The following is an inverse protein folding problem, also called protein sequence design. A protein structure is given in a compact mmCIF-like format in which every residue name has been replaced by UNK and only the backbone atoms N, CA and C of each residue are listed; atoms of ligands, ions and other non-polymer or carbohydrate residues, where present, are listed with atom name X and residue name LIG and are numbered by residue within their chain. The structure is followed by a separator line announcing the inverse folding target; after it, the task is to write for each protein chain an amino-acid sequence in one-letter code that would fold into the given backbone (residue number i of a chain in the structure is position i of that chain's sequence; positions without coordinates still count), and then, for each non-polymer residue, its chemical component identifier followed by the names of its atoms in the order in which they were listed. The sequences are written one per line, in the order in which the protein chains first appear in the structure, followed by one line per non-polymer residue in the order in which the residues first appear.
data_IF_034599943772
#
_entry.id   IF_034599943772
#
_cell.length_a   1.000
_cell.length_b   1.000
_cell.length_c   1.000
_cell.angle_alpha   90.00
_cell.angle_beta   90.00
_cell.angle_gamma   90.00
#
_symmetry.space_group_name_H-M   'P 1'
#
loop_
_entity.id
_entity.type
_entity.pdbx_description
1 polymer ?
#
# COMPACT_ATOMS: atom_id res chain seq x y z
N UNK A 1 2.56 -15.00 -21.52
CA UNK A 1 2.83 -14.03 -21.60
C UNK A 1 2.95 -13.16 -23.05
N UNK A 2 3.09 -14.21 -24.47
CA UNK A 2 3.38 -14.06 -25.84
C UNK A 2 1.90 -13.51 -25.68
N UNK A 3 0.79 -14.27 -25.18
CA UNK A 3 -0.65 -13.73 -25.27
C UNK A 3 -1.54 -12.39 -25.14
N UNK A 4 0.13 -11.89 -23.94
CA UNK A 4 -0.74 -10.54 -23.89
C UNK A 4 0.11 -9.49 -24.34
N UNK A 5 1.24 -10.00 -24.58
CA UNK A 5 1.84 -9.08 -26.04
C UNK A 5 1.09 -9.01 -26.70
N UNK A 6 0.96 -10.16 -27.32
CA UNK A 6 0.15 -10.06 -29.04
C UNK A 6 -1.10 -9.28 -28.50
N UNK A 7 -2.00 -9.64 -27.43
CA UNK A 7 -3.33 -8.83 -27.54
C UNK A 7 -3.49 -7.39 -27.22
N UNK A 8 -2.38 -6.82 -26.20
CA UNK A 8 -2.06 -5.43 -25.54
C UNK A 8 -0.92 -4.47 -25.96
N UNK A 9 0.21 -5.26 -26.62
CA UNK A 9 1.07 -4.66 -26.59
C UNK A 9 2.51 -4.69 -25.71
N UNK A 10 1.51 -4.80 -24.31
CA UNK A 10 2.57 -5.29 -23.07
C UNK A 10 3.32 -5.94 -23.40
N UNK A 11 4.55 -5.76 -22.96
CA UNK A 11 5.30 -6.94 -22.15
C UNK A 11 5.84 -7.53 -21.43
N UNK A 12 6.08 -8.64 -20.53
CA UNK A 12 5.75 -8.75 -19.50
C UNK A 12 7.69 -10.12 -19.36
N UNK A 13 7.52 -9.28 -18.00
CA UNK A 13 8.45 -10.28 -17.26
C UNK A 13 8.09 -11.61 -16.26
N UNK A 14 8.79 -12.74 -16.23
CA UNK A 14 8.36 -13.66 -15.17
C UNK A 14 9.34 -14.14 -14.06
N UNK A 15 8.81 -14.91 -13.39
CA UNK A 15 9.88 -15.37 -11.86
C UNK A 15 9.96 -16.66 -11.60
N UNK A 16 10.71 -17.41 -11.98
CA UNK A 16 10.57 -18.93 -11.15
C UNK A 16 11.57 -19.00 -9.94
N UNK A 17 10.70 -19.98 -9.41
CA UNK A 17 11.39 -19.76 -7.79
C UNK A 17 10.92 -20.99 -6.90
N UNK A 18 11.62 -21.53 -5.91
CA UNK A 18 11.05 -22.85 -5.41
C UNK A 18 10.24 -22.14 -3.93
N UNK A 19 10.12 -20.54 -3.78
CA UNK A 19 8.88 -20.36 -3.19
C UNK A 19 8.77 -18.71 -3.57
N UNK A 20 7.45 -18.35 -2.90
CA UNK A 20 6.18 -17.22 -3.23
C UNK A 20 8.13 -15.56 -3.16
N UNK A 21 8.53 -15.59 -2.33
CA UNK A 21 9.38 -14.65 -2.33
C UNK A 21 10.25 -14.69 -3.54
N UNK A 22 11.12 -16.14 -3.86
CA UNK A 22 12.38 -15.78 -4.84
C UNK A 22 11.74 -15.82 -6.41
N UNK A 23 10.33 -16.64 -6.25
CA UNK A 23 9.78 -15.81 -7.76
C UNK A 23 9.47 -15.14 -7.88
N UNK A 24 9.28 -14.08 -7.22
CA UNK A 24 8.85 -12.49 -6.69
C UNK A 24 10.58 -11.90 -7.11
N UNK A 25 11.54 -12.35 -6.23
CA UNK A 25 12.81 -11.64 -6.46
C UNK A 25 13.63 -12.10 -7.96
N UNK A 26 13.26 -13.08 -8.24
CA UNK A 26 13.46 -13.77 -9.59
C UNK A 26 13.07 -12.43 -10.78
N UNK A 27 11.42 -12.38 -10.50
CA UNK A 27 10.73 -11.19 -11.50
C UNK A 27 11.34 -9.97 -11.65
N UNK A 28 11.52 -9.21 -10.46
CA UNK A 28 11.67 -8.02 -9.97
C UNK A 28 13.24 -7.51 -10.22
N UNK A 29 14.38 -8.94 -10.17
CA UNK A 29 15.27 -8.18 -10.18
C UNK A 29 16.17 -9.07 -11.20
N UNK A 30 15.81 -10.44 -11.23
CA UNK A 30 16.76 -11.21 -12.02
C UNK A 30 16.46 -10.92 -13.64
N UNK A 31 14.89 -11.59 -13.88
CA UNK A 31 14.70 -11.38 -15.39
C UNK A 31 14.58 -9.48 -15.83
N UNK A 32 14.71 -8.55 -14.95
CA UNK A 32 15.19 -7.21 -15.48
C UNK A 32 16.63 -7.02 -16.13
N UNK A 33 17.24 -7.92 -15.81
CA UNK A 33 19.37 -7.98 -16.23
C UNK A 33 19.15 -9.20 -17.33
N UNK A 34 17.96 -9.97 -17.87
CA UNK A 34 18.26 -11.14 -18.47
C UNK A 34 18.25 -10.24 -20.23
N UNK A 35 18.47 -10.21 -20.86
CA UNK A 35 18.21 -10.66 -22.29
C UNK A 35 17.12 -11.05 -22.67
N UNK A 36 16.26 -10.31 -23.48
CA UNK A 36 14.71 -11.09 -24.03
C UNK A 36 15.33 -12.41 -24.25
N UNK A 37 14.25 -13.40 -24.76
CA UNK A 37 14.24 -14.13 -25.99
C UNK A 37 13.67 -13.55 -27.51
N UNK A 38 13.36 -14.88 -28.10
CA UNK A 38 12.97 -14.39 -29.67
C UNK A 38 11.58 -14.11 -29.24
N UNK A 39 10.50 -13.73 -28.24
CA UNK A 39 9.41 -13.16 -28.17
C UNK A 39 9.29 -12.31 -27.73
N UNK A 40 10.44 -11.86 -27.10
CA UNK A 40 10.59 -10.70 -25.95
C UNK A 40 10.56 -10.75 -24.75
N UNK A 41 10.58 -11.80 -24.08
CA UNK A 41 10.19 -12.23 -23.40
C UNK A 41 11.41 -12.30 -22.15
N UNK A 42 11.29 -11.96 -20.86
CA UNK A 42 12.46 -12.12 -20.05
C UNK A 42 12.07 -12.80 -18.55
N UNK A 43 12.59 -14.14 -18.64
CA UNK A 43 12.24 -15.20 -17.23
C UNK A 43 13.68 -14.70 -16.99
N UNK A 44 13.96 -14.99 -15.41
CA UNK A 44 14.68 -15.69 -14.83
C UNK A 44 14.36 -16.78 -13.68
N UNK A 45 15.26 -17.26 -13.12
CA UNK A 45 15.07 -18.88 -12.26
C UNK A 45 15.86 -18.19 -10.76
N UNK A 46 15.23 -18.61 -9.40
CA UNK A 46 15.97 -18.45 -8.10
C UNK A 46 15.51 -19.72 -7.84
N UNK A 47 16.40 -20.05 -7.14
CA UNK A 47 16.85 -21.37 -5.70
C UNK A 47 17.04 -20.38 -4.47
N UNK A 48 17.17 -20.62 -3.50
CA UNK A 48 18.05 -20.35 -2.37
C UNK A 48 19.44 -20.64 -2.43
N UNK A 49 20.22 -21.43 -3.08
CA UNK A 49 21.54 -21.50 -3.61
C UNK A 49 21.97 -19.94 -4.08
N UNK A 50 21.44 -19.91 -5.85
CA UNK A 50 20.97 -19.31 -6.38
C UNK A 50 21.26 -17.97 -5.85
N UNK A 51 19.89 -17.21 -5.23
CA UNK A 51 19.76 -16.16 -4.51
C UNK A 51 20.86 -15.96 -3.44
N UNK A 52 21.64 -16.28 -2.68
CA UNK A 52 22.61 -16.59 -1.58
C UNK A 52 23.72 -15.82 -2.58
N UNK A 53 24.34 -16.79 -3.13
CA UNK A 53 25.74 -16.74 -4.34
C UNK A 53 25.35 -15.15 -4.86
N UNK A 54 24.47 -14.65 -5.89
CA UNK A 54 24.36 -13.86 -6.80
C UNK A 54 23.75 -12.49 -5.80
N UNK A 55 22.64 -12.69 -5.36
CA UNK A 55 21.96 -11.55 -4.64
C UNK A 55 22.26 -10.69 -3.24
N UNK A 56 22.84 -11.87 -2.38
CA UNK A 56 22.84 -11.24 -0.68
C UNK A 56 23.85 -9.84 -0.69
N UNK A 57 24.56 -9.94 -1.72
CA UNK A 57 25.36 -8.34 -1.67
C UNK A 57 24.95 -7.36 -3.03
N UNK A 58 23.95 -8.01 -3.26
CA UNK A 58 22.77 -6.79 -4.14
C UNK A 58 22.56 -5.34 -3.40
N UNK A 59 22.45 -4.71 -4.24
CA UNK A 59 22.32 -2.72 -3.81
C UNK A 59 21.55 -2.29 -5.11
N UNK A 60 20.59 -1.30 -4.80
CA UNK A 60 20.06 -0.86 -3.41
C UNK A 60 19.10 -2.09 -2.41
N UNK A 61 18.90 -2.30 -1.32
CA UNK A 61 18.04 -3.19 -0.91
C UNK A 61 16.74 -3.11 -0.71
N UNK A 62 16.50 -1.86 -1.30
CA UNK A 62 14.98 -1.61 -1.90
C UNK A 62 14.26 -2.42 -2.71
N UNK A 63 15.29 -2.73 -3.95
CA UNK A 63 14.88 -3.85 -4.99
C UNK A 63 14.05 -5.01 -4.39
N UNK A 64 14.79 -5.57 -3.09
CA UNK A 64 13.74 -6.14 -2.26
C UNK A 64 12.67 -6.27 -1.97
N UNK A 65 11.34 -7.19 -2.44
CA UNK A 65 10.47 -6.66 -2.05
C UNK A 65 9.96 -7.00 -0.23
N UNK A 66 9.24 -5.95 -0.12
CA UNK A 66 8.70 -5.84 1.32
C UNK A 66 9.99 -4.84 1.80
N UNK A 67 10.97 -4.49 1.37
CA UNK A 67 12.19 -3.36 2.12
C UNK A 67 11.82 -1.84 1.26
N UNK A 68 10.87 -1.07 1.84
CA UNK A 68 10.82 0.22 1.36
C UNK A 68 11.97 1.02 1.90
N UNK A 69 11.94 2.24 1.49
CA UNK A 69 12.85 3.38 2.00
C UNK A 69 12.83 3.85 3.36
N UNK A 70 11.49 3.55 4.22
CA UNK A 70 11.48 3.18 5.82
C UNK A 70 12.37 2.46 6.15
N UNK A 71 12.21 0.87 5.68
CA UNK A 71 13.29 0.19 6.28
C UNK A 71 14.69 -0.43 6.08
N UNK A 72 15.06 0.71 4.98
CA UNK A 72 16.10 0.87 4.72
C UNK A 72 17.05 1.88 4.85
N UNK A 73 16.40 2.71 5.48
CA UNK A 73 17.08 4.00 6.32
C UNK A 73 17.27 3.87 7.71
N UNK A 74 16.20 2.07 8.26
CA UNK A 74 16.44 1.72 9.54
C UNK A 74 17.65 0.69 9.96
N UNK A 75 17.72 -0.11 8.71
CA UNK A 75 19.00 -0.69 8.37
C UNK A 75 20.35 0.02 7.99
N UNK A 76 20.05 1.37 7.69
CA UNK A 76 21.37 1.66 7.08
C UNK A 76 22.00 2.65 8.37
N UNK A 77 21.19 3.04 9.73
CA UNK A 77 21.65 3.34 10.74
C UNK A 77 21.95 2.45 11.62
N UNK A 78 21.65 0.90 11.34
CA UNK A 78 23.01 0.11 11.93
C UNK A 78 23.93 -0.53 11.36
N UNK A 79 24.17 -0.02 10.19
CA UNK A 79 25.15 -0.47 9.45
C UNK A 79 25.05 -1.35 8.05
N UNK A 80 23.61 -1.87 8.16
CA UNK A 80 23.25 -3.15 7.38
C UNK A 80 22.83 -2.63 6.07
N UNK A 81 23.12 -2.95 5.02
CA UNK A 81 23.08 -1.89 3.36
C UNK A 81 22.35 -3.76 2.75
N UNK A 82 22.72 -4.63 2.68
CA UNK A 82 22.47 -5.63 2.20
C UNK A 82 21.40 -7.07 2.68
N UNK A 83 20.99 -8.03 1.92
CA UNK A 83 20.76 -9.23 2.38
C UNK A 83 21.62 -9.96 3.37
N UNK A 84 22.52 -9.68 2.48
CA UNK A 84 23.38 -10.92 3.31
C UNK A 84 24.03 -10.24 4.45
N UNK A 85 24.24 -9.13 4.93
CA UNK A 85 24.35 -8.37 6.44
C UNK A 85 22.81 -8.34 7.37
N UNK A 86 21.94 -8.85 6.73
CA UNK A 86 21.30 -9.14 7.45
C UNK A 86 21.11 -10.55 7.99
N UNK A 87 21.38 -11.51 6.88
CA UNK A 87 21.43 -13.33 7.28
C UNK A 87 22.59 -13.32 8.06
N UNK A 88 23.85 -12.52 7.75
CA UNK A 88 25.02 -12.56 9.08
C UNK A 88 24.32 -12.15 10.18
N UNK A 89 23.82 -10.76 10.81
CA UNK A 89 23.52 -10.70 11.90
C UNK A 89 22.12 -11.26 12.60
N UNK A 90 21.74 -12.34 11.78
CA UNK A 90 20.75 -13.13 12.26
C UNK A 90 21.65 -14.14 13.16
N UNK A 91 22.18 -14.64 12.31
CA UNK A 91 23.47 -15.94 12.74
C UNK A 91 24.76 -15.37 14.23
N UNK A 92 24.76 -14.39 13.96
CA UNK A 92 26.14 -14.11 14.77
C UNK A 92 25.65 -13.86 16.27
N UNK A 93 26.68 -13.97 16.81
CA UNK A 93 26.68 -14.44 18.52
C UNK A 93 26.05 -13.36 19.96
N UNK A 94 25.05 -14.34 20.01
CA UNK A 94 24.16 -13.27 21.11
C UNK A 94 24.92 -12.62 22.36
N UNK A 95 25.98 -12.12 22.41
CA UNK A 95 26.89 -12.13 22.99
C UNK A 95 27.35 -10.30 22.80
N UNK A 96 27.20 -9.99 21.08
CA UNK A 96 27.34 -8.87 20.67
C UNK A 96 26.32 -8.39 20.28
N UNK A 97 26.85 -7.12 20.12
CA UNK A 97 25.52 -6.22 19.89
C UNK A 97 24.90 -6.37 18.25
N UNK A 98 25.75 -6.92 17.44
CA UNK A 98 25.08 -7.15 16.01
C UNK A 98 24.74 -8.72 15.79
N UNK A 99 23.01 -8.77 16.44
CA UNK A 99 22.76 -9.99 16.63
C UNK A 99 21.23 -10.03 15.83
N UNK A 100 20.54 -11.23 16.16
CA UNK A 100 19.17 -11.28 15.86
C UNK A 100 18.38 -10.29 16.87
N UNK A 101 18.57 -10.23 18.38
CA UNK A 101 17.97 -9.06 18.72
C UNK A 101 18.07 -7.90 18.68
N UNK A 102 18.92 -7.41 18.19
CA UNK A 102 19.21 -6.20 17.03
C UNK A 102 17.97 -5.97 16.20
N UNK A 103 17.89 -6.70 15.33
CA UNK A 103 16.69 -6.48 14.34
C UNK A 103 15.14 -6.91 15.16
N UNK A 104 15.42 -7.68 16.02
CA UNK A 104 13.60 -8.10 16.90
C UNK A 104 13.07 -6.42 17.98
N UNK A 105 14.50 -6.01 18.00
CA UNK A 105 14.49 -4.59 18.81
C UNK A 105 14.21 -3.56 17.89
N UNK A 106 14.56 -3.52 16.49
CA UNK A 106 14.60 -2.58 15.80
C UNK A 106 13.35 -2.17 14.95
N UNK A 107 12.82 -4.17 14.82
CA UNK A 107 11.65 -4.02 13.51
C UNK A 107 10.41 -4.80 13.74
N UNK A 108 10.38 -5.66 15.74
CA UNK A 108 9.67 -5.98 16.06
C UNK A 108 9.37 -7.55 15.43
N UNK A 109 8.14 -7.90 15.57
CA UNK A 109 7.57 -9.16 15.03
C UNK A 109 8.30 -9.40 13.14
N UNK A 110 8.00 -8.20 12.59
CA UNK A 110 8.75 -8.15 10.86
C UNK A 110 9.79 -8.56 11.21
N UNK A 111 10.84 -8.58 11.86
CA UNK A 111 12.17 -8.96 12.29
C UNK A 111 12.16 -10.46 11.10
N UNK A 112 10.96 -11.47 11.63
CA UNK A 112 11.17 -12.92 11.50
C UNK A 112 10.97 -13.12 9.93
N UNK A 113 10.24 -12.34 9.42
CA UNK A 113 9.96 -12.30 7.99
C UNK A 113 11.24 -11.78 6.82
N UNK A 114 11.77 -10.34 7.78
CA UNK A 114 12.97 -9.94 7.02
C UNK A 114 14.25 -11.16 7.05
N UNK A 115 14.15 -11.93 8.57
CA UNK A 115 15.57 -12.91 8.45
C UNK A 115 15.39 -13.91 7.11
N UNK A 116 14.32 -14.35 8.02
CA UNK A 116 13.47 -15.54 6.68
C UNK A 116 14.01 -14.98 5.45
N UNK A 117 13.51 -13.74 4.46
CA UNK A 117 13.80 -13.69 3.30
C UNK A 117 15.43 -13.09 2.72
N UNK A 118 16.05 -12.73 4.00
CA UNK A 118 17.26 -12.73 3.82
C UNK A 118 18.30 -13.88 3.68
N UNK A 119 17.48 -15.17 4.09
CA UNK A 119 17.64 -16.89 3.69
C UNK A 119 17.45 -17.20 3.01
N UNK A 120 16.38 -16.48 1.95
CA UNK A 120 15.69 -16.87 0.80
C UNK A 120 14.33 -17.74 1.36
N UNK A 121 13.74 -17.86 2.09
CA UNK A 121 13.18 -18.52 2.94
C UNK A 121 11.38 -17.76 3.00
N UNK A 122 10.19 -18.29 2.52
CA UNK A 122 8.85 -17.97 2.65
C UNK A 122 7.90 -19.13 2.64
N UNK A 123 7.26 -19.24 4.00
CA UNK A 123 6.85 -20.19 4.28
C UNK A 123 5.24 -20.20 3.88
N UNK A 124 4.93 -19.28 3.33
CA UNK A 124 3.44 -18.85 3.38
C UNK A 124 3.36 -19.18 1.75
N UNK A 125 2.29 -20.25 1.41
CA UNK A 125 1.47 -20.89 0.56
C UNK A 125 0.85 -20.18 -0.31
N UNK A 126 0.61 -20.20 -1.78
CA UNK A 126 -0.59 -19.64 -2.59
C UNK A 126 -2.39 -20.23 -1.73
N UNK A 127 -2.55 -21.54 -1.30
CA UNK A 127 -3.42 -21.48 -0.88
C UNK A 127 -3.58 -21.02 0.92
N UNK A 128 -2.32 -20.56 1.71
CA UNK A 128 -2.62 -20.13 2.77
C UNK A 128 -3.52 -18.74 2.81
N UNK A 129 -2.38 -17.94 0.95
CA UNK A 129 -2.73 -16.61 0.70
C UNK A 129 -4.55 -16.88 0.66
N UNK A 130 -5.05 -17.77 -0.29
CA UNK A 130 -6.18 -17.69 -0.76
C UNK A 130 -6.89 -18.01 0.21
N UNK A 131 -6.74 -18.57 1.69
CA UNK A 131 -7.89 -19.02 2.39
C UNK A 131 -7.69 -17.53 3.83
N UNK A 132 -6.69 -16.74 3.62
CA UNK A 132 -6.56 -15.81 4.79
C UNK A 132 -7.41 -15.08 4.62
N UNK A 133 -8.51 -14.66 6.00
CA UNK A 133 -9.14 -14.41 6.27
C UNK A 133 -8.80 -12.40 7.37
N UNK A 134 -8.63 -11.28 6.98
CA UNK A 134 -8.13 -10.78 7.62
C UNK A 134 -9.22 -10.02 8.78
N UNK A 135 -8.82 -9.92 10.25
CA UNK A 135 -9.42 -9.91 11.67
C UNK A 135 -9.58 -8.34 11.18
N UNK A 136 -8.93 -7.29 11.11
CA UNK A 136 -9.46 -5.92 10.90
C UNK A 136 -8.93 -5.74 9.44
N UNK A 137 -10.52 -5.43 8.88
CA UNK A 137 -10.29 -5.12 7.28
C UNK A 137 -10.49 -3.79 7.10
N UNK A 138 -10.01 -3.16 6.05
CA UNK A 138 -10.40 -1.95 5.74
C UNK A 138 -10.80 -1.63 4.04
N UNK A 139 -11.56 -1.18 3.77
CA UNK A 139 -11.32 -0.81 2.44
C UNK A 139 -11.19 0.69 1.81
N UNK A 140 -10.10 0.70 0.79
CA UNK A 140 -9.16 1.67 0.60
C UNK A 140 -9.67 2.35 -0.69
N UNK A 141 -10.23 3.61 -1.21
CA UNK A 141 -10.18 3.59 -2.62
C UNK A 141 -9.43 5.21 -2.62
N UNK A 142 -8.46 4.97 -3.71
CA UNK A 142 -7.51 6.66 -4.17
C UNK A 142 -7.30 6.79 -5.37
N UNK A 143 -7.63 8.31 -5.40
CA UNK A 143 -7.41 8.42 -6.99
C UNK A 143 -6.37 9.73 -7.06
N UNK A 144 -5.38 9.79 -7.70
CA UNK A 144 -4.19 10.78 -8.56
C UNK A 144 -5.29 11.16 -9.38
N UNK A 145 -5.98 12.71 -9.06
CA UNK A 145 -6.71 13.29 -10.45
C UNK A 145 -5.62 13.67 -11.64
N UNK A 146 -5.88 13.63 -12.91
CA UNK A 146 -5.37 13.46 -14.38
C UNK A 146 -4.66 15.27 -14.50
N UNK A 147 -5.39 16.38 -13.73
CA UNK A 147 -4.91 18.02 -13.95
C UNK A 147 -4.81 18.39 -12.24
N UNK A 148 -4.49 19.58 -11.64
CA UNK A 148 -5.20 20.37 -10.90
C UNK A 148 -6.75 20.21 -10.91
N UNK A 149 -7.75 20.16 -10.01
CA UNK A 149 -8.96 20.27 -10.13
C UNK A 149 -9.88 21.50 -9.15
N UNK A 150 -10.59 22.29 -9.74
CA UNK A 150 -10.71 22.99 -8.77
C UNK A 150 -11.97 22.67 -7.71
N UNK A 151 -12.38 23.28 -6.62
CA UNK A 151 -13.26 22.80 -5.30
C UNK A 151 -14.33 21.82 -5.93
N UNK A 152 -15.29 22.38 -7.24
CA UNK A 152 -16.60 22.14 -7.49
C UNK A 152 -16.32 20.85 -8.29
N UNK A 153 -15.27 20.75 -9.18
CA UNK A 153 -14.92 19.72 -9.95
C UNK A 153 -14.46 18.34 -8.92
N UNK A 154 -13.55 18.65 -8.18
CA UNK A 154 -13.58 17.84 -6.91
C UNK A 154 -14.16 17.43 -6.12
N UNK A 155 -15.23 17.96 -5.95
CA UNK A 155 -16.14 17.80 -4.90
C UNK A 155 -17.22 16.54 -5.68
N UNK A 156 -17.65 16.87 -7.58
CA UNK A 156 -18.12 15.87 -8.02
C UNK A 156 -17.41 14.58 -8.08
N UNK A 157 -15.63 14.09 -8.31
CA UNK A 157 -15.21 13.40 -8.18
C UNK A 157 -15.17 12.28 -6.55
N UNK A 158 -15.26 13.45 -5.21
CA UNK A 158 -15.59 12.81 -3.97
C UNK A 158 -16.90 12.20 -4.26
N UNK A 159 -18.00 12.47 -4.96
CA UNK A 159 -18.84 11.67 -4.95
C UNK A 159 -19.50 10.35 -5.97
N UNK A 160 -18.35 10.79 -7.03
CA UNK A 160 -17.95 9.27 -7.51
C UNK A 160 -17.65 8.52 -6.55
N UNK A 161 -16.33 8.58 -5.58
CA UNK A 161 -15.49 7.95 -4.75
C UNK A 161 -16.70 7.65 -4.13
N UNK A 162 -16.86 7.78 -3.57
CA UNK A 162 -18.23 7.55 -2.40
C UNK A 162 -19.28 6.78 -2.87
N UNK A 163 -19.51 6.69 -4.03
CA UNK A 163 -20.43 5.87 -4.63
C UNK A 163 -19.79 4.50 -4.92
N UNK A 164 -18.67 4.66 -5.46
CA UNK A 164 -17.35 3.90 -6.05
C UNK A 164 -17.22 2.78 -4.23
N UNK A 165 -16.96 3.23 -3.07
CA UNK A 165 -16.98 2.44 -2.14
C UNK A 165 -17.95 2.04 -1.36
N UNK A 166 -19.08 2.95 -1.09
CA UNK A 166 -20.30 2.06 -1.24
C UNK A 166 -20.79 1.07 -1.70
N UNK A 167 -20.49 0.82 -3.48
CA UNK A 167 -21.07 -0.23 -4.01
C UNK A 167 -20.13 -1.27 -3.89
N UNK A 168 -18.31 -1.32 -3.61
CA UNK A 168 -17.79 -2.43 -3.03
C UNK A 168 -18.42 -2.70 -1.99
N UNK A 169 -18.81 -1.66 -0.56
CA UNK A 169 -19.26 -2.57 0.80
C UNK A 169 -20.28 -3.56 0.58
N UNK A 170 -20.94 -2.89 -0.55
CA UNK A 170 -22.78 -3.70 -0.61
C UNK A 170 -22.37 -5.07 -1.69
N UNK A 171 -21.63 -5.04 -2.25
CA UNK A 171 -20.94 -6.09 -2.80
C UNK A 171 -19.95 -7.13 -2.22
N UNK A 172 -19.48 -7.01 -1.29
CA UNK A 172 -19.05 -7.85 -0.02
C UNK A 172 -19.43 -7.86 1.32
N UNK A 173 -20.95 -7.53 0.79
CA UNK A 173 -22.05 -8.09 2.24
C UNK A 173 -21.65 -7.16 3.28
N UNK A 174 -20.74 -5.82 3.60
CA UNK A 174 -19.83 -5.45 4.42
C UNK A 174 -20.62 -3.76 5.05
N UNK A 175 -20.37 -3.70 6.01
CA UNK A 175 -20.88 -2.30 6.36
C UNK A 175 -19.53 -1.58 7.35
N UNK A 176 -19.44 -0.53 7.33
CA UNK A 176 -18.61 0.36 8.06
C UNK A 176 -19.07 1.58 9.23
N UNK A 177 -18.41 1.59 10.17
CA UNK A 177 -19.13 2.84 10.84
C UNK A 177 -17.91 3.70 10.63
N UNK A 178 -17.03 3.84 9.91
CA UNK A 178 -15.85 5.23 9.70
C UNK A 178 -15.71 5.55 8.20
N UNK A 179 -15.23 6.43 8.16
CA UNK A 179 -14.60 6.44 6.69
C UNK A 179 -13.61 7.97 7.35
N UNK A 180 -12.13 7.44 7.11
CA UNK A 180 -10.94 8.60 6.94
C UNK A 180 -11.19 8.80 5.18
N UNK A 181 -11.28 10.29 5.66
CA UNK A 181 -10.97 11.18 4.03
C UNK A 181 -9.34 11.58 4.46
N UNK A 182 -9.04 11.97 3.13
CA UNK A 182 -7.32 12.83 2.80
C UNK A 182 -7.81 13.53 1.30
N UNK A 183 -7.58 14.34 1.51
CA UNK A 183 -7.21 15.50 0.36
C UNK A 183 -5.86 16.25 0.22
N UNK A 184 -5.43 16.04 -0.86
CA UNK A 184 -4.27 16.48 -0.91
C UNK A 184 -4.65 17.54 -1.98
N UNK A 185 -3.68 18.77 -1.86
CA UNK A 185 -3.43 19.77 -2.81
C UNK A 185 -2.81 19.71 -3.75
N UNK A 186 -2.81 20.80 -5.08
CA UNK A 186 -1.46 20.46 -5.96
C UNK A 186 -0.67 21.93 -5.80
N UNK A 187 0.94 21.36 -6.24
CA UNK A 187 1.75 21.76 -6.18
C UNK A 187 1.75 23.25 -6.67
N UNK A 188 1.28 23.55 -7.92
CA UNK A 188 0.89 24.98 -7.95
C UNK A 188 0.48 25.61 -7.25
N UNK A 189 -0.36 25.59 -6.41
CA UNK A 189 -0.73 26.58 -5.34
C UNK A 189 0.23 27.09 -4.31
N UNK A 190 1.28 26.57 -4.68
CA UNK A 190 2.57 27.02 -3.51
C UNK A 190 2.99 28.65 -4.79
N UNK A 191 3.54 27.89 -5.91
CA UNK A 191 3.54 28.96 -7.11
C UNK A 191 2.85 30.16 -7.23
N UNK A 192 1.53 30.02 -6.72
CA UNK A 192 0.75 31.19 -6.92
C UNK A 192 0.01 31.80 -5.38
N UNK A 193 1.44 31.75 -5.31
CA UNK A 193 1.45 32.45 -3.54
C UNK A 193 0.32 31.89 -2.30
N UNK A 194 0.62 30.67 -2.29
CA UNK A 194 -0.32 30.09 -0.92
C UNK A 194 0.92 30.86 0.67
N UNK A 195 0.60 31.12 1.46
CA UNK A 195 1.25 31.47 2.54
C UNK A 195 0.97 30.29 3.71
N UNK A 196 0.25 29.62 3.56
CA UNK A 196 -0.17 28.37 4.99
C UNK A 196 1.23 27.34 4.70
N UNK A 197 0.86 26.78 5.83
CA UNK A 197 1.55 24.87 5.81
C UNK A 197 2.33 24.41 4.66
N UNK A 198 2.95 23.99 4.67
CA UNK A 198 3.26 23.32 3.13
C UNK A 198 4.37 22.00 4.02
N UNK A 199 4.45 21.12 2.55
CA UNK A 199 4.95 19.48 3.24
C UNK A 199 5.90 19.23 1.62
N UNK A 200 6.93 18.42 2.11
CA UNK A 200 7.74 18.24 1.11
C UNK A 200 7.49 16.96 0.82
N UNK A 201 7.23 16.22 -0.44
CA UNK A 201 6.97 15.13 -0.44
C UNK A 201 8.52 13.93 -0.75
N UNK A 202 8.31 12.42 -0.80
CA UNK A 202 9.04 11.70 -1.33
C UNK A 202 10.06 12.29 -2.29
N UNK A 203 9.73 12.87 -3.29
CA UNK A 203 10.36 13.44 -4.58
C UNK A 203 10.96 14.47 -4.06
N UNK A 204 10.64 15.58 -3.05
CA UNK A 204 11.33 17.15 -2.90
C UNK A 204 10.63 17.91 -3.43
N UNK A 205 9.03 17.33 -3.87
CA UNK A 205 7.90 18.64 -4.10
C UNK A 205 7.56 19.00 -2.95
N UNK A 206 7.15 20.58 -2.70
CA UNK A 206 6.37 21.27 -1.78
C UNK A 206 5.24 21.16 -2.58
N UNK A 207 4.32 21.44 -1.67
CA UNK A 207 2.97 21.85 -1.53
C UNK A 207 2.21 22.02 -0.07
N UNK A 208 0.89 22.59 -0.50
CA UNK A 208 0.07 22.98 0.82
C UNK A 208 0.06 21.79 1.34
N UNK A 209 -0.51 21.46 2.97
CA UNK A 209 -0.57 20.22 4.02
C UNK A 209 -1.69 19.86 3.39
N UNK A 210 -1.68 18.46 3.01
CA UNK A 210 -2.86 18.06 2.89
C UNK A 210 -4.10 17.98 4.22
N UNK A 211 -5.37 17.92 3.67
CA UNK A 211 -6.18 18.14 4.76
C UNK A 211 -6.98 16.56 5.24
N UNK A 212 -6.96 16.40 6.29
CA UNK A 212 -7.74 15.05 6.38
C UNK A 212 -8.46 14.79 7.74
N UNK A 213 -9.41 13.93 7.94
CA UNK A 213 -10.24 13.63 8.89
C UNK A 213 -10.96 12.52 8.84
N UNK A 214 -11.71 12.08 9.89
CA UNK A 214 -12.44 10.82 10.03
C UNK A 214 -14.34 11.38 10.09
N UNK A 215 -14.91 10.59 9.59
CA UNK A 215 -16.14 10.62 9.20
C UNK A 215 -16.74 9.59 10.32
N UNK A 216 -17.32 9.56 11.33
CA UNK A 216 -17.92 8.67 11.93
C UNK A 216 -19.52 9.15 11.49
N UNK A 217 -19.91 7.20 11.70
CA UNK A 217 -21.70 7.20 11.68
C UNK A 217 -22.31 7.05 12.66
N UNK A 218 -23.30 7.27 12.93
CA UNK A 218 -23.92 6.71 14.23
C UNK A 218 -24.59 5.16 14.52
N UNK A 219 -24.41 4.77 13.49
CA UNK A 219 -24.49 3.26 12.97
C UNK A 219 -23.86 2.23 11.93
N UNK A 220 -23.19 1.63 11.90
CA UNK A 220 -22.78 0.50 10.59
C UNK A 220 -23.93 0.82 9.43
N UNK A 221 -23.33 1.41 8.62
CA UNK A 221 -24.08 1.58 6.93
C UNK A 221 -23.15 1.08 5.56
N UNK A 222 -23.58 0.85 4.47
CA UNK A 222 -23.42 1.21 3.52
C UNK A 222 -23.94 1.56 2.50
N UNK A 223 -24.87 2.53 3.37
CA UNK A 223 -25.77 3.72 2.47
C UNK A 223 -25.30 4.49 1.44
N UNK A 224 -25.28 4.42 0.50
CA UNK A 224 -24.38 5.30 -0.66
C UNK A 224 -24.90 7.00 -0.41
N UNK A 225 -26.16 7.41 -0.12
CA UNK A 225 -26.76 8.66 0.53
C UNK A 225 -25.92 8.95 1.86
N UNK A 226 -26.34 8.63 3.05
CA UNK A 226 -25.40 8.59 4.33
C UNK A 226 -24.03 8.88 3.94
N UNK A 227 -23.15 8.07 3.09
CA UNK A 227 -21.82 8.06 3.48
C UNK A 227 -21.18 9.27 2.19
N UNK A 228 -22.09 9.44 1.55
CA UNK A 228 -21.91 10.67 0.21
C UNK A 228 -22.01 11.90 0.84
N UNK A 229 -23.45 12.14 1.48
CA UNK A 229 -23.73 13.40 2.30
C UNK A 229 -22.91 13.70 3.00
N UNK A 230 -22.02 12.34 4.08
CA UNK A 230 -21.22 13.37 5.53
C UNK A 230 -19.95 13.35 4.44
N UNK A 231 -19.62 12.50 3.60
CA UNK A 231 -18.06 13.00 2.82
C UNK A 231 -18.41 14.35 2.44
N UNK A 232 -19.23 14.71 1.69
CA UNK A 232 -19.85 15.75 0.93
C UNK A 232 -19.46 17.33 2.12
N UNK A 233 -20.25 16.77 3.06
CA UNK A 233 -20.22 18.01 4.46
C UNK A 233 -18.99 18.15 5.22
N UNK A 234 -18.48 17.17 5.25
CA UNK A 234 -17.08 17.44 5.36
C UNK A 234 -15.70 18.17 4.72
N UNK A 235 -15.81 17.79 3.28
CA UNK A 235 -15.15 18.02 2.13
C UNK A 235 -15.71 19.89 2.45
N UNK A 236 -17.07 20.18 2.40
CA UNK A 236 -17.04 21.55 2.28
C UNK A 236 -16.55 22.51 3.55
N UNK A 237 -16.93 21.82 4.95
CA UNK A 237 -16.58 22.30 5.77
C UNK A 237 -14.84 22.61 5.82
N UNK A 238 -14.07 21.17 5.66
CA UNK A 238 -13.05 21.55 5.51
C UNK A 238 -11.57 21.67 4.99
N UNK A 239 -12.06 21.30 3.45
CA UNK A 239 -11.26 22.03 2.00
C UNK A 239 -11.09 23.02 1.74
N UNK A 240 -10.41 24.42 2.18
CA UNK A 240 -9.99 25.36 1.21
C UNK A 240 -10.63 25.28 -0.30
N UNK A 241 -11.38 26.57 -0.73
CA UNK A 241 -11.96 26.41 -1.60
C UNK A 241 -11.08 26.98 -2.66
N UNK A 242 -10.13 27.56 -2.10
CA UNK A 242 -9.40 28.65 -2.57
C UNK A 242 -8.27 27.42 -4.01
N UNK A 243 -7.74 26.47 -2.89
CA UNK A 243 -6.52 25.81 -3.90
C UNK A 243 -7.31 24.73 -4.19
N UNK A 244 -6.27 24.44 -5.39
CA UNK A 244 -6.79 23.10 -6.49
C UNK A 244 -6.29 22.14 -5.52
N UNK A 245 -6.97 20.88 -5.99
CA UNK A 245 -7.18 19.83 -5.60
C UNK A 245 -6.13 18.70 -6.86
N UNK A 246 -5.35 17.70 -5.65
CA UNK A 246 -4.71 16.57 -6.65
C UNK A 246 -4.94 15.15 -6.38
N UNK A 247 -5.65 15.29 -5.19
CA UNK A 247 -5.42 13.66 -4.83
C UNK A 247 -6.36 13.65 -4.12
N UNK A 248 -7.34 12.54 -3.90
CA UNK A 248 -8.04 11.66 -2.75
C UNK A 248 -7.78 10.61 -2.21
N UNK A 249 -8.14 10.18 -1.00
CA UNK A 249 -8.12 8.72 -0.58
C UNK A 249 -9.31 9.10 0.32
N UNK A 250 -9.94 7.49 0.33
CA UNK A 250 -11.23 7.07 1.37
C UNK A 250 -10.69 5.95 1.82
N UNK A 251 -11.11 5.67 2.90
CA UNK A 251 -11.26 4.49 3.69
C UNK A 251 -11.74 3.89 4.63
N UNK A 252 -12.88 2.99 4.12
CA UNK A 252 -13.75 2.51 5.29
C UNK A 252 -13.13 1.62 6.31
N UNK A 253 -13.00 2.08 7.51
CA UNK A 253 -12.76 1.39 9.08
C UNK A 253 -14.29 0.48 9.34
N UNK A 254 -13.58 -0.25 10.42
CA UNK A 254 -14.43 -0.72 11.45
C UNK A 254 -15.57 -1.68 10.75
N UNK A 255 -15.06 -2.39 9.49
CA UNK A 255 -16.16 -3.32 8.84
C UNK A 255 -16.40 -4.45 9.66
N UNK A 256 -17.74 -4.48 9.45
CA UNK A 256 -18.37 -6.01 9.62
C UNK A 256 -19.23 -6.77 8.54
N UNK A 257 -19.37 -7.40 8.64
CA UNK A 257 -20.49 -8.57 7.84
C UNK A 257 -21.77 -8.27 8.22
N UNK A 258 -22.55 -7.95 7.06
CA UNK A 258 -24.06 -7.31 7.10
C UNK A 258 -24.64 -8.78 7.98
N UNK A 259 -23.89 -9.85 7.85
CA UNK A 259 -24.60 -11.41 8.25
C UNK A 259 -24.70 -11.54 10.18
N UNK A 260 -23.32 -10.79 10.17
CA UNK A 260 -22.91 -10.55 11.93
C UNK A 260 -23.30 -9.46 12.37
N UNK A 261 -24.06 -8.71 11.68
CA UNK A 261 -24.74 -7.88 12.45
C UNK A 261 -25.89 -7.45 13.30
N UNK A 262 -25.76 -7.56 14.16
CA UNK A 262 -27.08 -7.82 15.39
C UNK A 262 -27.24 -6.69 15.48
N UNK A 263 -28.34 -6.04 15.09
CA UNK A 263 -29.04 -4.64 15.65
C UNK A 263 -29.40 -4.92 17.06
N UNK A 264 -29.03 -4.02 17.69
CA UNK A 264 -29.19 -3.75 19.17
C UNK A 264 -30.51 -2.90 19.08
N UNK A 265 -31.66 -3.68 19.86
CA UNK A 265 -33.10 -3.30 19.69
C UNK A 265 -33.18 -1.86 19.30
N UNK A 266 -32.13 -1.07 19.26
CA UNK A 266 -32.53 0.50 19.61
C UNK A 266 -31.82 1.24 18.48
N UNK A 267 -31.11 0.80 17.34
CA UNK A 267 -30.74 1.11 16.46
C UNK A 267 -31.57 1.04 15.30
N UNK A 268 -32.97 1.99 14.76
CA UNK A 268 -32.90 1.73 13.53
C UNK A 268 -32.30 1.84 12.39
N UNK A 269 -32.57 0.90 11.50
CA UNK A 269 -31.83 0.83 10.08
C UNK A 269 -32.73 1.62 9.52
N UNK A 270 -31.67 2.73 8.54
CA UNK A 270 -32.32 3.82 8.13
C UNK A 270 -32.10 3.03 6.41
N UNK A 271 -32.96 2.68 5.61
CA UNK A 271 -33.10 2.06 4.16
C UNK A 271 -33.42 3.03 3.27
N UNK A 272 -33.23 4.16 3.64
CA UNK A 272 -33.98 5.52 2.72
C UNK A 272 -32.72 5.99 1.85
#
# INVERSE_FOLDING_TARGET
ISDVKDSTGISSTAGIGSNLYLSKIAMDIGAKHVAPDEDGVRIAELDEYKYRKYLWGHKPITDFWRIGSGYARSLAKLGIYTMGDIAKCSISNKKGYFNEDLLYKTFGVNAELLIDHAWGYEPVTMKEIKSYRPKNSSISSGQVLSRPYEFEEAKLILKEMSEGISLELCEKKLLTRQIVISVSYDVENVGKGYIGETKIDGYGRVSPKKVRGTVNFSGYTCSTSEIMNALVNWFEEKVDEKLTIRRFNLSANFLIYKDDFKADDREQISFL
#
